data_IF_805242981197
#
_entry.id   IF_805242981197
#
_cell.length_a   1.000
_cell.length_b   1.000
_cell.length_c   1.000
_cell.angle_alpha   90.00
_cell.angle_beta   90.00
_cell.angle_gamma   90.00
#
_symmetry.space_group_name_H-M   'P 1'
#
loop_
_entity.id
_entity.type
_entity.pdbx_description
1 polymer ?
#
# COMPACT_ATOMS: atom_id res chain seq x y z
N UNK A 1 9.97 -16.48 0.96
CA UNK A 1 9.43 -16.17 -0.70
C UNK A 1 8.61 -15.05 -0.91
N UNK A 2 9.16 -14.18 -1.80
CA UNK A 2 7.66 -13.14 -2.57
C UNK A 2 6.26 -14.18 -2.58
N UNK A 3 4.91 -13.30 -2.68
CA UNK A 3 3.97 -13.30 -3.17
C UNK A 3 4.30 -13.40 -4.95
N UNK A 4 3.73 -14.54 -5.20
CA UNK A 4 3.37 -14.67 -6.58
C UNK A 4 2.05 -14.04 -7.06
N UNK A 5 2.70 -13.28 -8.58
CA UNK A 5 1.17 -12.51 -9.35
C UNK A 5 1.41 -12.75 -10.78
N UNK A 6 0.91 -12.79 -11.22
CA UNK A 6 0.75 -12.96 -12.89
C UNK A 6 0.22 -11.62 -13.46
N UNK A 7 0.30 -10.73 -13.09
CA UNK A 7 -0.03 -9.21 -12.94
C UNK A 7 0.71 -7.74 -12.84
N UNK A 8 0.64 -7.11 -14.02
CA UNK A 8 1.59 -6.11 -13.45
C UNK A 8 0.18 -5.09 -13.20
N UNK A 9 0.20 -4.19 -12.20
CA UNK A 9 -0.55 -3.02 -12.14
C UNK A 9 0.01 -1.58 -11.87
N UNK A 10 -0.49 -0.72 -12.31
CA UNK A 10 -0.40 0.74 -12.00
C UNK A 10 -0.26 0.99 -10.44
N UNK A 11 0.71 0.89 -9.47
CA UNK A 11 0.36 1.57 -8.12
C UNK A 11 1.03 2.41 -7.89
N UNK A 12 0.14 3.39 -6.81
CA UNK A 12 1.08 4.50 -6.25
C UNK A 12 2.31 4.47 -5.25
N UNK A 13 2.29 3.00 -4.61
CA UNK A 13 3.35 2.93 -4.29
C UNK A 13 4.08 3.61 -3.23
N UNK A 14 2.91 4.53 -2.67
CA UNK A 14 2.44 5.28 -1.39
C UNK A 14 1.38 5.77 -0.92
N UNK A 15 0.74 5.14 -1.05
CA UNK A 15 -0.93 5.69 -0.79
C UNK A 15 -0.96 5.19 0.66
N UNK A 16 -1.81 6.59 1.30
CA UNK A 16 -1.61 6.90 2.98
C UNK A 16 -2.52 7.96 2.42
N UNK A 17 -3.31 8.76 4.14
CA UNK A 17 -4.07 9.39 4.29
C UNK A 17 -3.75 10.72 3.87
N UNK A 18 -2.28 11.10 3.94
CA UNK A 18 -1.74 12.11 3.23
C UNK A 18 -1.77 12.52 2.08
N UNK A 19 -1.94 11.67 1.21
CA UNK A 19 -1.89 11.96 -0.47
C UNK A 19 -3.72 11.58 -0.63
N UNK A 20 -4.15 11.82 0.32
CA UNK A 20 -5.62 11.50 -0.58
C UNK A 20 -6.78 12.36 0.30
N UNK A 21 -7.01 13.37 -1.29
CA UNK A 21 -7.62 14.54 -0.42
C UNK A 21 -9.05 13.92 -1.02
N UNK A 22 -9.89 14.62 0.36
CA UNK A 22 -11.34 14.55 0.31
C UNK A 22 -12.12 15.94 0.28
N UNK A 23 -13.18 16.04 0.20
CA UNK A 23 -14.26 17.08 -0.17
C UNK A 23 -14.79 17.40 1.53
N UNK A 24 -15.79 18.33 1.91
CA UNK A 24 -16.09 18.40 2.94
C UNK A 24 -17.72 17.05 3.49
N UNK A 25 -17.91 16.66 2.41
CA UNK A 25 -18.55 15.33 2.63
C UNK A 25 -18.20 14.12 2.37
N UNK A 26 -16.52 14.16 2.42
CA UNK A 26 -15.95 13.09 2.50
C UNK A 26 -15.40 11.80 1.91
N UNK A 27 -15.92 12.65 0.10
CA UNK A 27 -16.02 12.21 -0.89
C UNK A 27 -14.53 12.38 -1.33
N UNK A 28 -13.86 11.11 -1.92
CA UNK A 28 -11.76 11.31 -2.52
C UNK A 28 -12.31 12.18 -3.75
N UNK A 29 -11.69 13.26 -3.74
CA UNK A 29 -11.29 14.31 -5.03
C UNK A 29 -10.29 14.13 -6.02
N UNK A 30 -9.46 13.65 -4.85
CA UNK A 30 -8.16 13.76 -5.77
C UNK A 30 -6.83 12.48 -4.98
N UNK A 31 -5.73 11.66 -5.47
CA UNK A 31 -4.65 11.14 -5.18
C UNK A 31 -3.86 12.07 -6.10
N UNK A 32 -3.21 12.45 -4.70
CA UNK A 32 -1.61 13.00 -5.29
C UNK A 32 -0.48 12.20 -4.70
N UNK A 33 0.47 13.01 -5.29
CA UNK A 33 2.31 12.54 -4.63
C UNK A 33 2.41 10.94 -4.86
N UNK A 34 2.57 11.21 -6.62
CA UNK A 34 2.85 10.02 -7.66
C UNK A 34 4.42 9.91 -7.69
N UNK A 35 4.93 10.03 -6.97
CA UNK A 35 6.81 10.45 -7.35
C UNK A 35 7.44 8.69 -7.12
N UNK A 36 6.53 7.68 -6.49
CA UNK A 36 6.97 6.42 -6.85
C UNK A 36 6.22 5.37 -7.50
N UNK A 37 5.49 6.17 -8.16
CA UNK A 37 4.50 5.19 -9.12
C UNK A 37 5.19 4.44 -10.10
N UNK A 38 4.11 3.34 -10.30
CA UNK A 38 4.90 2.81 -11.42
C UNK A 38 4.13 1.00 -11.61
N UNK A 39 4.40 0.56 -12.88
CA UNK A 39 3.97 -1.48 -13.00
C UNK A 39 4.40 -2.41 -11.69
N UNK A 40 3.45 -2.76 -11.35
CA UNK A 40 4.13 -3.34 -10.07
C UNK A 40 3.70 -4.92 -10.54
N UNK A 41 3.86 -5.77 -9.47
CA UNK A 41 2.75 -6.80 -8.82
C UNK A 41 1.47 -6.29 -8.40
N UNK A 42 0.59 -6.81 -8.36
CA UNK A 42 -1.00 -6.62 -7.54
C UNK A 42 -0.67 -6.56 -5.91
N UNK A 43 -0.46 -7.18 -5.73
CA UNK A 43 0.48 -7.22 -4.27
C UNK A 43 1.51 -6.02 -3.79
N UNK A 44 1.65 -4.88 -4.76
CA UNK A 44 2.42 -4.32 -4.04
C UNK A 44 2.12 -2.78 -3.79
N UNK A 45 1.08 -2.60 -3.93
CA UNK A 45 0.16 -1.74 -3.19
C UNK A 45 0.09 -2.14 -1.69
N UNK A 46 -0.68 -3.10 -1.33
CA UNK A 46 -1.03 -3.47 0.02
C UNK A 46 0.33 -3.75 0.90
N UNK A 47 1.78 -4.19 0.23
CA UNK A 47 2.69 -4.16 0.68
C UNK A 47 3.27 -2.79 1.12
N UNK A 48 3.18 -2.25 0.38
CA UNK A 48 3.22 -0.77 0.85
C UNK A 48 3.01 -0.06 1.85
N UNK A 49 1.36 -0.55 2.26
CA UNK A 49 0.38 0.42 3.08
C UNK A 49 0.65 -0.03 4.13
N UNK A 50 1.01 -1.99 4.38
CA UNK A 50 1.46 -2.41 5.52
C UNK A 50 2.79 -2.62 6.09
N UNK A 51 3.76 -1.47 5.51
CA UNK A 51 4.85 -1.00 6.47
C UNK A 51 4.56 -0.46 7.48
N UNK A 52 5.23 -0.42 9.07
CA UNK A 52 4.41 0.14 9.97
C UNK A 52 4.60 2.00 9.58
N UNK A 53 4.02 2.36 9.13
CA UNK A 53 3.74 3.81 8.89
C UNK A 53 3.54 4.53 10.60
N UNK A 54 3.96 5.80 10.79
CA UNK A 54 4.04 6.56 11.53
C UNK A 54 2.24 7.30 12.18
N UNK A 55 1.40 6.39 11.27
CA UNK A 55 -0.22 7.06 11.91
C UNK A 55 -0.54 5.36 12.14
N UNK A 56 -0.81 5.42 13.19
CA UNK A 56 -0.90 4.43 14.31
C UNK A 56 -2.47 3.34 13.80
N UNK A 57 -2.73 3.66 13.33
CA UNK A 57 -4.19 2.69 12.55
C UNK A 57 -4.43 2.80 10.94
N UNK A 58 -3.45 3.28 10.04
CA UNK A 58 -3.63 3.08 8.44
C UNK A 58 -3.62 1.65 8.28
N UNK A 59 -2.53 1.04 8.38
CA UNK A 59 -2.46 -0.30 8.04
C UNK A 59 -3.65 -1.07 8.18
N UNK A 60 -3.93 -1.13 9.91
CA UNK A 60 -5.15 -1.71 10.66
C UNK A 60 -6.19 -1.54 9.54
N UNK A 61 -6.36 -0.55 9.78
CA UNK A 61 -8.08 -0.13 8.84
C UNK A 61 -7.79 -0.79 7.37
N UNK A 62 -6.42 -0.66 6.27
CA UNK A 62 -6.77 -1.06 5.25
C UNK A 62 -6.58 -2.61 5.26
N UNK A 63 -6.13 -3.53 6.49
CA UNK A 63 -6.25 -4.83 6.38
C UNK A 63 -7.41 -5.63 6.46
N UNK A 64 -8.41 -4.45 7.49
CA UNK A 64 -9.60 -5.02 8.08
C UNK A 64 -10.55 -4.66 6.54
N UNK A 65 -10.28 -3.72 6.28
CA UNK A 65 -11.14 -3.54 4.35
C UNK A 65 -10.12 -3.97 2.83
N UNK A 66 -9.02 -4.67 3.08
CA UNK A 66 -8.35 -5.05 1.59
C UNK A 66 -9.70 -6.30 1.58
N UNK A 67 -9.91 -5.73 -0.45
CA UNK A 67 -10.15 -6.66 -0.53
C UNK A 67 -9.49 -8.37 -1.04
N UNK A 68 -8.48 -8.42 -0.73
CA UNK A 68 -7.45 -9.26 -0.94
C UNK A 68 -6.37 -9.30 -0.07
N UNK A 69 -5.72 -9.97 0.94
CA UNK A 69 -4.67 -10.07 1.90
C UNK A 69 -3.42 -11.12 1.07
N UNK A 70 -2.47 -10.08 0.87
CA UNK A 70 -1.16 -10.84 0.26
C UNK A 70 -0.37 -11.96 1.64
N UNK A 71 0.68 -12.54 1.19
CA UNK A 71 1.70 -13.19 2.49
C UNK A 71 2.34 -12.38 2.37
N UNK A 72 3.05 -11.35 2.95
CA UNK A 72 4.21 -10.85 3.00
C UNK A 72 4.92 -10.96 3.70
N UNK A 73 5.14 -12.69 4.70
CA UNK A 73 6.10 -12.54 5.30
C UNK A 73 7.28 -12.75 4.95
N UNK A 74 7.78 -13.29 3.20
CA UNK A 74 9.20 -12.68 2.53
C UNK A 74 9.26 -11.48 2.55
N UNK A 75 8.56 -10.41 2.48
CA UNK A 75 9.13 -8.94 2.29
C UNK A 75 9.19 -8.29 3.58
N UNK A 76 8.49 -8.97 4.51
CA UNK A 76 8.78 -8.61 6.20
C UNK A 76 10.22 -8.90 6.47
N UNK A 77 10.61 -9.82 6.17
CA UNK A 77 11.85 -11.07 6.43
C UNK A 77 12.61 -9.93 5.62
N UNK A 78 12.67 -9.32 4.28
CA UNK A 78 13.60 -8.84 3.39
C UNK A 78 14.11 -7.51 4.12
N UNK A 79 13.04 -6.87 4.75
CA UNK A 79 12.86 -5.33 5.19
C UNK A 79 13.72 -5.02 6.59
N UNK A 80 13.80 -6.41 7.58
CA UNK A 80 14.83 -6.44 8.17
C UNK A 80 16.36 -6.87 8.20
N UNK A 81 16.72 -7.07 6.91
CA UNK A 81 17.96 -7.40 6.42
C UNK A 81 17.91 -6.04 5.88
N UNK A 82 17.90 -5.23 4.92
CA UNK A 82 18.04 -3.82 4.54
C UNK A 82 18.01 -2.77 4.71
N UNK A 83 17.42 -2.54 5.86
CA UNK A 83 17.44 -1.83 7.39
C UNK A 83 16.95 -2.23 8.28
#
# INVERSE_FOLDING_TARGET
MLPKSDHAVFAHGDIAPRNIMVDENGNIIGIIDWEYAGWYPDYWEYAQIMRPAFWGDWSIWMERTAPERWNLSGINASRKVLF
#
